data_IF_506093120270
#
_entry.id   IF_506093120270
#
_cell.length_a   1.000
_cell.length_b   1.000
_cell.length_c   1.000
_cell.angle_alpha   90.00
_cell.angle_beta   90.00
_cell.angle_gamma   90.00
#
_symmetry.space_group_name_H-M   'P 1'
#
loop_
_entity.id
_entity.type
_entity.pdbx_description
1 polymer ?
#
# COMPACT_ATOMS: atom_id res chain seq x y z
N UNK A 1 -7.97 16.87 -5.13
CA UNK A 1 -8.57 15.12 -5.09
C UNK A 1 -8.47 15.03 -6.87
N UNK A 2 -8.14 16.30 -7.54
CA UNK A 2 -8.13 16.05 -9.13
C UNK A 2 -6.93 15.14 -9.20
N UNK A 3 -5.83 15.43 -8.54
CA UNK A 3 -4.88 14.62 -8.68
C UNK A 3 -4.78 12.85 -8.83
N UNK A 4 -5.49 12.67 -8.05
CA UNK A 4 -6.36 10.82 -8.29
C UNK A 4 -6.37 10.37 -9.56
N UNK A 5 -6.86 11.27 -10.21
CA UNK A 5 -8.07 11.33 -11.76
C UNK A 5 -7.08 11.04 -12.45
N UNK A 6 -6.29 12.66 -12.02
CA UNK A 6 -4.79 12.73 -13.65
C UNK A 6 -4.06 11.65 -13.49
N UNK A 7 -3.59 11.01 -12.28
CA UNK A 7 -2.64 9.64 -11.68
C UNK A 7 -3.35 8.42 -11.87
N UNK A 8 -4.48 8.38 -12.42
CA UNK A 8 -5.29 7.12 -12.29
C UNK A 8 -4.47 5.97 -12.75
N UNK A 9 -3.89 5.78 -13.82
CA UNK A 9 -3.40 4.97 -14.21
C UNK A 9 -2.19 4.61 -13.63
N UNK A 10 -1.28 5.29 -13.03
CA UNK A 10 -0.12 5.25 -12.18
C UNK A 10 -0.84 4.48 -11.29
N UNK A 11 -1.62 5.18 -10.39
CA UNK A 11 -2.09 4.36 -9.10
C UNK A 11 -3.23 2.81 -9.62
N UNK A 12 -3.66 2.39 -10.77
CA UNK A 12 -4.10 1.26 -10.94
C UNK A 12 -2.76 0.22 -10.96
N UNK A 13 -1.90 0.75 -11.95
CA UNK A 13 -0.53 0.30 -12.07
C UNK A 13 -0.05 -0.68 -10.73
N UNK A 14 0.51 0.52 -9.94
CA UNK A 14 0.90 0.12 -8.48
C UNK A 14 0.05 -0.70 -7.71
N UNK A 15 -1.38 -0.42 -7.73
CA UNK A 15 -2.57 -1.45 -7.09
C UNK A 15 -2.46 -2.70 -7.74
N UNK A 16 -2.14 -2.69 -9.15
CA UNK A 16 -2.33 -4.05 -9.64
C UNK A 16 -0.77 -4.76 -9.36
N UNK A 17 0.33 -4.33 -9.28
CA UNK A 17 1.50 -5.08 -8.29
C UNK A 17 1.61 -4.95 -7.20
N UNK A 18 0.63 -4.22 -6.39
CA UNK A 18 0.54 -4.31 -5.01
C UNK A 18 -0.44 -5.50 -4.59
N UNK A 19 -1.16 -5.93 -5.44
CA UNK A 19 -2.79 -7.25 -5.39
C UNK A 19 -1.84 -8.25 -5.61
N UNK A 20 -0.98 -8.43 -6.78
CA UNK A 20 0.03 -9.79 -7.15
C UNK A 20 0.70 -9.82 -6.03
N UNK A 21 1.85 -9.42 -5.05
CA UNK A 21 2.27 -8.84 -3.88
C UNK A 21 1.37 -9.93 -3.25
N UNK A 22 0.17 -9.15 -2.74
CA UNK A 22 -0.88 -9.72 -2.23
C UNK A 22 -0.83 -11.55 -2.35
N UNK A 23 -1.40 -11.33 -3.35
CA UNK A 23 -1.42 -13.38 -3.86
C UNK A 23 -0.19 -13.98 -3.31
N UNK A 24 1.04 -13.32 -4.53
CA UNK A 24 1.99 -13.92 -3.58
C UNK A 24 2.64 -14.58 -2.73
N UNK A 25 1.81 -13.03 -1.77
CA UNK A 25 2.48 -13.30 0.14
C UNK A 25 1.63 -13.84 0.81
N UNK A 26 0.30 -14.26 0.50
CA UNK A 26 -0.78 -15.19 1.06
C UNK A 26 0.11 -16.68 0.71
N UNK A 27 0.19 -17.42 -0.04
CA UNK A 27 0.97 -18.36 -0.82
C UNK A 27 1.84 -18.51 0.30
N UNK A 28 3.46 -17.50 0.18
CA UNK A 28 4.46 -17.83 1.34
C UNK A 28 3.77 -17.98 2.28
N UNK A 29 2.94 -17.38 3.17
CA UNK A 29 3.25 -18.16 4.29
C UNK A 29 1.75 -18.64 4.80
N UNK A 30 1.10 -19.21 3.92
CA UNK A 30 0.20 -20.56 3.81
C UNK A 30 -0.95 -20.11 4.26
N UNK A 31 -1.35 -18.27 4.11
CA UNK A 31 -2.82 -18.13 4.54
C UNK A 31 -3.63 -18.54 4.04
N UNK A 32 -3.92 -19.68 3.47
CA UNK A 32 -4.99 -20.31 2.34
C UNK A 32 -6.28 -19.15 3.04
N UNK A 33 -6.99 -18.44 2.05
CA UNK A 33 -8.35 -18.36 1.73
C UNK A 33 -8.47 -18.69 0.15
N UNK A 34 -7.64 -18.81 -0.66
CA UNK A 34 -7.68 -18.53 -2.10
C UNK A 34 -8.58 -20.03 -2.94
N UNK A 35 -9.33 -19.36 -2.75
CA UNK A 35 -10.53 -20.45 -3.98
C UNK A 35 -11.77 -20.65 -2.87
N UNK A 36 -12.14 -19.91 -2.03
CA UNK A 36 -13.25 -20.29 -1.55
C UNK A 36 -14.67 -19.35 -1.54
N UNK A 37 -15.46 -19.69 -1.23
CA UNK A 37 -16.37 -18.69 -1.72
C UNK A 37 -16.61 -17.33 -1.27
N UNK A 38 -16.64 -16.27 -1.10
CA UNK A 38 -16.10 -14.96 -1.47
C UNK A 38 -14.93 -14.28 -1.72
N UNK A 39 -14.41 -15.22 -2.14
CA UNK A 39 -13.34 -14.68 -2.85
C UNK A 39 -13.00 -13.43 -3.79
N UNK A 40 -13.86 -13.22 -4.54
CA UNK A 40 -14.21 -11.87 -5.31
C UNK A 40 -14.81 -10.39 -4.89
N UNK A 41 -15.11 -10.87 -3.39
CA UNK A 41 -16.01 -10.10 -2.25
C UNK A 41 -14.43 -9.39 -1.64
N UNK A 42 -13.40 -10.31 -1.44
CA UNK A 42 -12.48 -10.30 -0.81
C UNK A 42 -11.23 -9.20 -1.87
N UNK A 43 -11.29 -10.08 -2.82
CA UNK A 43 -10.20 -9.52 -3.59
C UNK A 43 -10.38 -7.73 -4.27
N UNK A 44 -11.96 -7.75 -4.40
CA UNK A 44 -12.73 -6.08 -4.50
C UNK A 44 -12.18 -5.28 -3.52
N UNK A 45 -12.29 -5.54 -2.23
CA UNK A 45 -12.23 -4.89 -0.88
C UNK A 45 -11.07 -4.39 -0.82
N UNK A 46 -9.51 -5.42 -0.89
CA UNK A 46 -8.80 -5.34 -1.31
C UNK A 46 -7.75 -4.46 -2.03
N UNK A 47 -8.13 -4.85 -3.27
CA UNK A 47 -8.20 -3.69 -4.52
C UNK A 47 -8.68 -2.01 -4.38
N UNK A 48 -9.71 -1.70 -3.81
CA UNK A 48 -10.23 -0.58 -3.30
C UNK A 48 -9.34 -0.08 -1.84
N UNK A 49 -8.76 -0.86 -1.23
CA UNK A 49 -8.32 -0.35 -0.06
C UNK A 49 -6.47 -0.37 -0.24
N UNK A 50 -5.52 -0.82 -1.51
CA UNK A 50 -4.64 -0.92 -1.93
C UNK A 50 -4.64 0.29 -2.95
N UNK A 51 -6.03 0.40 -3.82
CA UNK A 51 -5.79 1.70 -5.06
C UNK A 51 -6.16 2.98 -3.89
N UNK A 52 -6.32 2.80 -2.48
CA UNK A 52 -6.74 4.21 -1.71
C UNK A 52 -5.82 4.88 -1.16
N UNK A 53 -5.03 3.27 -0.50
CA UNK A 53 -3.52 3.69 0.04
C UNK A 53 -2.67 4.40 -1.05
N UNK A 54 -2.68 3.80 -1.92
CA UNK A 54 -1.79 3.87 -3.45
C UNK A 54 -1.87 5.20 -3.76
N UNK A 55 -3.20 6.35 -3.47
CA UNK A 55 -3.51 7.35 -3.76
C UNK A 55 -3.32 8.33 -3.10
N UNK A 56 -3.08 8.12 -1.75
CA UNK A 56 -2.51 8.67 -0.28
C UNK A 56 -1.29 9.32 -0.70
N UNK A 57 -0.49 7.68 -0.70
CA UNK A 57 1.09 7.72 -1.33
C UNK A 57 1.47 8.50 -2.18
N UNK A 58 0.55 8.51 -3.25
CA UNK A 58 0.86 9.25 -4.69
C UNK A 58 0.46 10.66 -3.97
N UNK A 59 -0.41 11.07 -3.49
CA UNK A 59 -0.68 12.41 -3.02
C UNK A 59 0.17 13.08 -2.10
N UNK A 60 1.11 12.29 -0.94
CA UNK A 60 2.46 12.39 -0.91
C UNK A 60 3.89 12.80 -1.44
N UNK A 61 3.91 11.82 -2.43
CA UNK A 61 4.73 11.92 -3.36
C UNK A 61 4.78 13.00 -4.19
N UNK A 62 3.60 13.79 -4.61
CA UNK A 62 3.50 15.21 -5.26
C UNK A 62 3.50 15.97 -3.95
N UNK A 63 3.22 16.03 -3.02
CA UNK A 63 3.42 17.01 -1.98
C UNK A 63 4.92 17.24 -0.99
N UNK A 64 5.99 15.98 -1.44
CA UNK A 64 6.95 15.48 -0.25
C UNK A 64 7.92 17.03 -0.62
N UNK A 65 8.50 17.69 0.14
CA UNK A 65 9.32 19.11 -0.22
C UNK A 65 10.63 18.24 -0.49
N UNK A 66 11.68 19.13 -1.21
CA UNK A 66 12.55 18.02 -2.16
C UNK A 66 13.62 18.85 -0.52
N UNK A 67 13.95 17.96 0.32
CA UNK A 67 14.93 17.95 1.34
C UNK A 67 15.94 16.90 1.37
N UNK A 68 15.65 15.91 0.35
CA UNK A 68 16.81 14.78 0.10
C UNK A 68 16.84 15.00 -1.41
N UNK A 69 17.66 13.39 -1.36
CA UNK A 69 17.59 12.96 -2.97
C UNK A 69 16.11 12.21 -3.05
N UNK A 70 15.75 11.93 -4.52
CA UNK A 70 14.46 11.86 -4.71
C UNK A 70 14.00 10.52 -4.20
N UNK A 71 15.01 9.92 -4.85
CA UNK A 71 14.55 7.69 -4.10
C UNK A 71 14.86 7.78 -2.24
N UNK A 72 15.18 8.77 -2.06
CA UNK A 72 15.36 9.22 -0.14
C UNK A 72 14.19 9.10 -0.17
N UNK A 73 13.10 10.61 -0.74
CA UNK A 73 11.89 10.80 -0.09
C UNK A 73 11.10 10.21 -0.85
N UNK A 74 11.04 9.22 -1.83
CA UNK A 74 10.05 8.20 -2.63
C UNK A 74 10.01 7.05 -1.38
N UNK A 75 11.08 6.59 -1.06
CA UNK A 75 10.80 5.00 0.13
C UNK A 75 10.70 5.89 1.60
N UNK A 76 11.12 6.92 2.01
CA UNK A 76 11.30 7.66 3.04
C UNK A 76 9.74 7.88 3.34
N UNK A 77 8.88 8.13 2.35
CA UNK A 77 7.12 8.59 2.69
C UNK A 77 6.57 7.30 2.81
N UNK A 78 7.19 6.42 1.76
CA UNK A 78 5.81 5.35 2.17
C UNK A 78 6.22 4.44 3.65
N UNK A 79 7.31 4.52 3.83
CA UNK A 79 8.29 3.88 5.02
C UNK A 79 7.69 4.82 6.53
N UNK A 80 7.55 6.15 6.51
CA UNK A 80 6.66 6.60 7.26
C UNK A 80 5.44 6.92 7.67
N UNK A 81 4.75 6.78 6.30
CA UNK A 81 3.23 6.41 6.43
C UNK A 81 2.92 5.02 6.89
N UNK A 82 3.60 4.06 6.33
CA UNK A 82 3.57 2.65 6.87
C UNK A 82 3.88 2.63 8.28
N UNK A 83 4.76 3.61 9.10
CA UNK A 83 5.05 3.02 10.59
C UNK A 83 4.13 4.10 11.13
N UNK A 84 3.87 5.28 10.98
CA UNK A 84 2.92 5.90 11.40
C UNK A 84 1.44 5.77 10.97
N UNK A 85 1.20 5.10 10.41
CA UNK A 85 -0.65 4.69 10.34
C UNK A 85 -0.54 3.10 10.13
N UNK A 86 -0.10 2.36 9.48
CA UNK A 86 -0.25 0.73 9.11
C UNK A 86 0.01 0.05 10.58
N UNK A 87 1.22 0.21 11.18
CA UNK A 87 2.10 -0.86 12.16
C UNK A 87 0.90 -0.20 13.38
N UNK A 88 0.97 1.07 13.70
CA UNK A 88 -0.13 1.37 15.13
C UNK A 88 -1.94 0.73 15.00
N UNK A 89 -2.30 0.86 13.71
CA UNK A 89 -3.72 0.73 13.07
C UNK A 89 -3.85 -0.88 13.32
N UNK A 90 -2.94 -1.83 12.99
CA UNK A 90 -2.57 -3.22 13.13
C UNK A 90 -2.43 -3.31 14.63
N UNK A 91 -1.42 -3.00 15.25
CA UNK A 91 -0.94 -3.47 16.62
C UNK A 91 -2.34 -3.40 17.27
N UNK A 92 -3.22 -1.99 17.52
CA UNK A 92 -3.92 -1.93 18.04
C UNK A 92 -5.38 -2.46 18.00
N UNK A 93 -5.84 -2.99 16.61
CA UNK A 93 -6.38 -3.78 16.08
C UNK A 93 -6.46 -5.07 16.44
N UNK A 94 -5.32 -5.99 16.39
CA UNK A 94 -4.93 -7.13 16.54
C UNK A 94 -4.52 -7.33 18.29
N UNK A 95 -4.46 -6.37 19.13
CA UNK A 95 -4.25 -6.92 20.08
C UNK A 95 -5.33 -6.15 20.80
N UNK A 96 -6.56 -5.55 20.87
CA UNK A 96 -7.90 -5.44 21.05
C UNK A 96 -8.74 -7.11 20.45
N UNK A 97 -8.30 -7.41 19.60
CA UNK A 97 -8.85 -9.03 19.20
C UNK A 97 -8.24 -10.03 19.62
N UNK A 98 -7.28 -9.83 20.39
CA UNK A 98 -6.42 -10.84 21.27
C UNK A 98 -6.07 -11.45 19.77
N UNK A 99 -5.53 -11.14 18.93
CA UNK A 99 -4.57 -11.61 17.82
C UNK A 99 -3.32 -12.57 18.09
N UNK A 100 -2.76 -13.03 17.52
CA UNK A 100 -1.46 -13.65 17.95
C UNK A 100 -0.22 -12.24 17.38
N UNK A 101 0.32 -12.12 18.40
CA UNK A 101 1.53 -10.79 17.76
C UNK A 101 1.82 -11.23 16.23
N UNK A 102 2.69 -12.69 16.05
CA UNK A 102 3.01 -12.91 14.88
C UNK A 102 2.37 -12.91 13.77
N UNK A 103 0.41 -12.51 13.44
CA UNK A 103 -0.02 -12.41 12.75
C UNK A 103 -0.22 -11.21 12.38
N UNK A 104 -0.01 -10.03 13.56
CA UNK A 104 0.46 -8.35 13.42
C UNK A 104 1.69 -8.07 12.93
N UNK A 105 2.51 -8.97 12.81
CA UNK A 105 4.22 -8.89 12.46
C UNK A 105 4.03 -9.10 10.47
N UNK A 106 3.23 -10.17 10.43
CA UNK A 106 3.43 -11.05 9.45
C UNK A 106 2.38 -9.83 8.49
N UNK A 107 1.34 -9.08 9.07
CA UNK A 107 0.77 -8.08 8.28
C UNK A 107 1.50 -6.86 8.17
N UNK A 108 1.71 -6.23 8.96
CA UNK A 108 2.84 -5.33 8.86
C UNK A 108 4.06 -5.21 7.86
N UNK A 109 4.28 -6.37 7.92
CA UNK A 109 5.86 -6.85 6.74
C UNK A 109 5.24 -6.62 5.61
N UNK A 110 4.28 -7.04 5.13
CA UNK A 110 3.46 -7.40 4.01
C UNK A 110 3.05 -5.62 3.35
N UNK A 111 2.63 -5.04 4.36
CA UNK A 111 1.98 -3.89 3.68
C UNK A 111 3.22 -2.74 4.00
N UNK A 112 4.50 -3.00 4.32
CA UNK A 112 5.72 -2.34 4.39
C UNK A 112 6.19 -3.38 2.82
N UNK A 113 5.96 -4.37 2.68
CA UNK A 113 5.93 -4.43 0.72
C UNK A 113 5.69 -4.28 -0.33
N UNK A 114 4.19 -4.09 -0.08
CA UNK A 114 3.53 -3.35 -0.87
C UNK A 114 3.07 -1.61 -1.48
N UNK A 115 3.60 -1.04 0.14
CA UNK A 115 3.99 0.27 -0.13
C UNK A 115 4.99 0.93 -0.55
N UNK A 116 6.43 -0.16 -0.47
CA UNK A 116 7.83 0.30 -1.14
C UNK A 116 6.86 0.34 -2.87
N UNK A 117 6.71 -1.34 -2.99
CA UNK A 117 6.55 -1.42 -4.28
C UNK A 117 5.96 -0.10 -5.29
N UNK A 118 4.91 -0.15 -4.63
CA UNK A 118 4.02 1.06 -4.96
C UNK A 118 4.72 2.40 -5.18
N UNK A 119 5.13 2.83 -4.20
CA UNK A 119 6.35 4.25 -4.26
C UNK A 119 7.14 3.76 -5.29
N UNK A 120 7.63 3.15 -5.56
CA UNK A 120 8.64 2.45 -7.06
C UNK A 120 8.18 2.90 -7.89
N UNK A 121 6.75 1.88 -8.07
CA UNK A 121 6.17 2.15 -9.25
C UNK A 121 5.54 3.50 -9.90
N UNK A 122 5.08 4.21 -8.43
CA UNK A 122 4.43 5.56 -8.74
C UNK A 122 5.76 6.61 -9.34
N UNK A 123 6.86 6.42 -8.74
CA UNK A 123 8.13 6.90 -9.23
C UNK A 123 8.52 6.90 -10.17
N UNK A 124 8.63 5.43 -10.89
CA UNK A 124 8.87 4.99 -12.42
C UNK A 124 8.10 5.42 -13.24
N UNK A 125 6.62 5.62 -13.34
CA UNK A 125 5.47 6.46 -14.08
C UNK A 125 5.70 7.70 -14.61
N UNK A 126 5.58 8.41 -12.94
CA UNK A 126 5.60 9.83 -12.63
C UNK A 126 4.50 10.40 -12.36
N UNK A 127 4.29 11.04 -11.68
CA UNK A 127 3.08 11.94 -11.20
C UNK A 127 2.95 13.59 -11.41
N UNK A 128 1.92 13.48 -12.31
CA UNK A 128 1.53 14.88 -12.54
C UNK A 128 0.52 15.79 -11.17
N UNK A 129 1.36 16.57 -11.25
CA UNK A 129 0.67 17.72 -9.92
C UNK A 129 -0.84 18.15 -10.17
N UNK A 130 -1.34 18.20 -9.05
CA UNK A 130 -3.00 19.60 -9.53
C UNK A 130 -2.73 20.36 -10.33
N UNK A 131 -3.31 20.81 -11.29
CA UNK A 131 -3.12 22.43 -11.62
C UNK A 131 -3.37 23.58 -10.31
N UNK A 132 -2.52 24.35 -10.44
CA UNK A 132 -2.78 25.67 -9.79
C UNK A 132 -3.99 26.63 -10.29
#
# INVERSE_FOLDING_TARGET
>A
MIYIVLNGGAILAATALGLLLGLVWQVLFDRGRIGGPGIAGTLLLAFVAEAWLCAILAGALILAPPKGSVWTMTIGSAFVIWLGFVVPSLAASYRMRSLPVRSALVDCGYWLVVMLAQAVVLRLIGLVPPPV
#
